data_IF_314813486550
#
_entry.id   IF_314813486550
#
_cell.length_a   1.000
_cell.length_b   1.000
_cell.length_c   1.000
_cell.angle_alpha   90.00
_cell.angle_beta   90.00
_cell.angle_gamma   90.00
#
_symmetry.space_group_name_H-M   'P 1'
#
loop_
_entity.id
_entity.type
_entity.pdbx_description
1 polymer ?
#
# COMPACT_ATOMS: atom_id res chain seq x y z
N UNK A 1 -7.49 -3.86 2.33
CA UNK A 1 -8.39 -3.47 1.13
C UNK A 1 -8.36 -2.00 1.37
N UNK A 2 -8.87 -1.53 0.22
CA UNK A 2 -9.53 -0.13 -0.35
C UNK A 2 -9.99 -0.11 -1.39
N UNK A 3 -10.63 0.83 -1.52
CA UNK A 3 -11.64 1.30 -2.96
C UNK A 3 -11.00 2.79 -3.22
N UNK A 4 -10.76 2.79 -4.73
CA UNK A 4 -10.16 3.86 -5.41
C UNK A 4 -11.15 4.74 -5.99
N UNK A 5 -11.45 5.58 -5.37
CA UNK A 5 -12.64 6.30 -5.84
C UNK A 5 -12.49 6.83 -7.30
N UNK A 6 -11.19 6.66 -7.86
CA UNK A 6 -10.60 7.89 -9.31
C UNK A 6 -11.02 6.93 -10.52
N UNK A 7 -10.74 5.03 -10.20
CA UNK A 7 -10.45 4.26 -11.12
C UNK A 7 -12.19 3.05 -10.88
N UNK A 8 -12.73 3.29 -9.57
CA UNK A 8 -13.42 2.87 -9.05
C UNK A 8 -13.53 1.01 -8.82
N UNK A 9 -12.03 0.74 -8.39
CA UNK A 9 -11.49 -0.55 -8.58
C UNK A 9 -11.29 -0.57 -6.58
N UNK A 10 -11.29 -1.87 -6.51
CA UNK A 10 -10.94 -2.82 -5.13
C UNK A 10 -9.34 -3.38 -5.24
N UNK A 11 -8.44 -2.59 -4.19
CA UNK A 11 -7.24 -3.14 -4.10
C UNK A 11 -6.55 -3.77 -2.86
N UNK A 12 -6.76 -5.05 -2.82
CA UNK A 12 -6.16 -6.11 -1.83
C UNK A 12 -4.74 -6.32 -1.70
N UNK A 13 -3.85 -6.53 -0.64
CA UNK A 13 -3.06 -6.79 0.29
C UNK A 13 -3.00 -7.94 0.01
N UNK A 14 -1.61 -9.21 -0.59
CA UNK A 14 -1.74 -10.75 0.03
C UNK A 14 -0.48 -10.86 0.78
N UNK A 15 -1.04 -10.51 2.13
CA UNK A 15 -0.32 -10.17 2.95
C UNK A 15 1.31 -10.71 3.14
N UNK A 16 1.69 -12.53 3.01
CA UNK A 16 2.92 -12.63 2.52
C UNK A 16 3.68 -12.59 1.80
N UNK A 17 3.46 -12.21 0.71
CA UNK A 17 3.98 -12.31 -0.68
C UNK A 17 4.12 -11.04 -1.67
N UNK A 18 3.93 -9.81 -0.64
CA UNK A 18 4.71 -8.35 -1.18
C UNK A 18 3.48 -7.77 -2.48
N UNK A 19 2.60 -8.96 -2.68
CA UNK A 19 1.71 -8.47 -3.77
C UNK A 19 0.13 -7.78 -3.20
N UNK A 20 -0.31 -6.43 -4.54
CA UNK A 20 -1.13 -5.99 -4.25
C UNK A 20 -2.35 -6.61 -5.45
N UNK A 21 -3.40 -7.37 -5.94
CA UNK A 21 -4.40 -7.74 -6.16
C UNK A 21 -5.27 -6.56 -6.68
N UNK A 22 -5.59 -6.64 -7.79
CA UNK A 22 -7.12 -5.00 -8.15
C UNK A 22 -7.95 -5.78 -9.05
N UNK A 23 -9.56 -5.58 -8.45
CA UNK A 23 -10.30 -6.12 -9.16
C UNK A 23 -11.69 -4.99 -8.96
N UNK A 24 -12.38 -5.27 -10.41
CA UNK A 24 -13.57 -4.57 -10.14
C UNK A 24 -14.87 -4.87 -9.38
N UNK A 25 -15.27 -4.03 -8.39
CA UNK A 25 -16.34 -4.08 -7.51
C UNK A 25 -17.59 -4.82 -8.18
N UNK A 26 -17.94 -4.22 -9.01
CA UNK A 26 -18.87 -4.15 -9.97
C UNK A 26 -19.54 -5.34 -10.70
N UNK A 27 -17.99 -6.13 -11.05
CA UNK A 27 -18.15 -6.92 -11.93
C UNK A 27 -19.50 -7.96 -11.70
N UNK A 28 -20.15 -8.37 -12.79
CA UNK A 28 -21.54 -9.57 -12.53
C UNK A 28 -21.04 -10.64 -13.83
N UNK A 29 -20.78 -11.90 -13.47
CA UNK A 29 -20.13 -12.84 -14.67
C UNK A 29 -21.38 -13.33 -15.03
N UNK A 30 -21.99 -13.43 -16.40
CA UNK A 30 -22.83 -14.66 -16.89
C UNK A 30 -23.78 -15.22 -16.14
N UNK A 31 -24.88 -15.02 -16.11
CA UNK A 31 -25.84 -15.74 -15.75
C UNK A 31 -25.89 -15.18 -14.31
N UNK A 32 -25.33 -14.29 -13.78
CA UNK A 32 -25.42 -13.79 -12.02
C UNK A 32 -25.99 -12.38 -11.83
N UNK A 33 -26.88 -11.99 -11.24
CA UNK A 33 -27.61 -10.75 -11.26
C UNK A 33 -26.98 -10.08 -9.77
N UNK A 34 -26.06 -10.59 -9.33
CA UNK A 34 -25.26 -9.64 -8.22
C UNK A 34 -23.63 -9.79 -8.47
N UNK A 35 -22.91 -9.09 -8.19
CA UNK A 35 -21.25 -8.93 -7.89
C UNK A 35 -21.07 -10.37 -7.48
N UNK A 36 -19.66 -11.18 -8.03
CA UNK A 36 -18.87 -12.07 -7.64
C UNK A 36 -17.77 -12.12 -8.49
N UNK A 37 -16.55 -11.95 -7.44
CA UNK A 37 -15.48 -11.36 -7.34
C UNK A 37 -14.84 -12.91 -7.15
N UNK A 38 -14.21 -13.92 -8.25
CA UNK A 38 -13.57 -14.49 -7.81
C UNK A 38 -11.38 -14.22 -8.30
N UNK A 39 -10.55 -14.85 -7.86
CA UNK A 39 -9.66 -15.16 -8.34
C UNK A 39 -9.33 -14.53 -9.83
N UNK A 40 -9.72 -15.72 -10.71
CA UNK A 40 -9.72 -15.22 -11.94
C UNK A 40 -9.84 -14.06 -12.40
N UNK A 41 -11.04 -13.03 -11.72
CA UNK A 41 -11.46 -11.77 -11.94
C UNK A 41 -10.34 -10.39 -11.27
N UNK A 42 -9.32 -11.15 -10.73
CA UNK A 42 -8.34 -10.50 -9.90
C UNK A 42 -7.48 -10.10 -10.77
N UNK A 43 -6.59 -8.83 -10.81
CA UNK A 43 -5.45 -8.84 -11.76
C UNK A 43 -4.32 -8.62 -10.85
N UNK A 44 -3.77 -9.23 -10.60
CA UNK A 44 -2.08 -8.73 -9.91
C UNK A 44 -1.25 -7.63 -10.61
N UNK A 45 -1.10 -6.53 -9.71
CA UNK A 45 -0.81 -5.45 -10.61
C UNK A 45 0.33 -4.80 -10.01
N UNK A 46 0.95 -4.79 -8.66
CA UNK A 46 2.27 -4.48 -7.77
C UNK A 46 2.98 -5.56 -7.30
N UNK A 47 4.11 -5.56 -6.89
CA UNK A 47 4.93 -6.45 -6.34
C UNK A 47 5.42 -7.79 -7.34
N UNK A 48 6.76 -8.03 -6.87
CA UNK A 48 7.28 -9.28 -7.98
C UNK A 48 7.01 -10.53 -6.96
N UNK A 49 5.94 -11.02 -6.14
CA UNK A 49 5.81 -12.04 -5.13
C UNK A 49 6.74 -12.98 -4.80
N UNK A 50 8.20 -11.85 -4.83
CA UNK A 50 8.93 -12.85 -4.04
C UNK A 50 9.34 -12.35 -2.73
N UNK A 51 10.34 -13.17 -1.96
CA UNK A 51 10.77 -13.17 -0.58
C UNK A 51 11.89 -11.86 -0.78
N UNK A 52 12.19 -11.09 -0.89
CA UNK A 52 13.25 -10.26 -0.85
C UNK A 52 14.08 -10.04 0.42
N UNK A 53 15.26 -9.93 0.80
CA UNK A 53 15.99 -9.01 1.76
C UNK A 53 16.05 -7.47 1.58
N UNK A 54 15.71 -6.60 0.50
CA UNK A 54 15.62 -5.55 0.16
C UNK A 54 14.69 -5.11 -0.12
N UNK A 55 14.17 -3.90 0.08
CA UNK A 55 12.71 -3.01 -0.58
C UNK A 55 13.80 -2.83 -1.91
N UNK A 56 12.69 -2.24 -3.21
CA UNK A 56 13.03 -1.78 -3.85
C UNK A 56 11.89 -1.28 -4.77
N UNK A 57 11.74 0.19 -5.11
CA UNK A 57 11.38 1.22 -6.06
C UNK A 57 11.09 0.75 -7.07
N UNK A 58 9.93 0.95 -8.18
CA UNK A 58 9.90 0.55 -9.46
C UNK A 58 8.67 0.62 -9.82
N UNK A 59 8.29 0.22 -11.40
CA UNK A 59 6.59 0.49 -11.62
C UNK A 59 6.13 -1.25 -11.54
N UNK A 60 4.83 -1.04 -11.37
CA UNK A 60 3.82 -2.43 -11.39
C UNK A 60 4.75 -3.41 -10.42
N UNK A 61 5.17 -4.48 -11.25
CA UNK A 61 5.29 -5.94 -10.65
C UNK A 61 6.47 -6.11 -10.40
N UNK A 62 7.76 -4.79 -11.24
CA UNK A 62 9.25 -4.75 -10.83
C UNK A 62 9.44 -4.18 -9.33
N UNK A 63 8.49 -3.78 -8.82
CA UNK A 63 8.34 -3.19 -7.26
C UNK A 63 9.00 -4.25 -6.30
N UNK A 64 9.87 -4.55 -5.30
CA UNK A 64 10.04 -5.02 -4.50
C UNK A 64 9.45 -4.83 -3.12
N UNK A 65 8.31 -5.12 -2.74
CA UNK A 65 7.66 -5.22 -1.06
C UNK A 65 7.75 -6.29 -0.52
N UNK A 66 7.52 -5.67 0.63
CA UNK A 66 7.79 -6.74 1.90
C UNK A 66 6.50 -7.34 2.61
N UNK A 67 6.20 -7.49 3.58
CA UNK A 67 5.06 -7.51 4.14
C UNK A 67 3.69 -6.79 4.11
N UNK A 68 3.20 -6.75 3.21
CA UNK A 68 2.06 -6.09 2.91
C UNK A 68 0.33 -5.72 4.11
N UNK A 69 0.12 -4.88 4.82
CA UNK A 69 -0.60 -4.61 5.37
C UNK A 69 -2.28 -3.93 5.07
N UNK A 70 -2.26 -2.65 5.76
CA UNK A 70 -3.62 -1.94 5.65
C UNK A 70 -3.00 -1.16 4.16
N UNK A 71 -4.30 -0.52 3.87
CA UNK A 71 -4.31 -0.13 2.78
C UNK A 71 -5.04 1.63 2.75
N UNK A 72 -4.61 2.18 1.84
CA UNK A 72 -5.48 3.77 1.95
C UNK A 72 -5.34 4.04 0.91
N UNK A 73 -6.29 4.99 0.19
CA UNK A 73 -6.35 5.74 -1.36
C UNK A 73 -6.82 6.98 -1.20
N UNK A 74 -6.39 7.90 -1.57
CA UNK A 74 -6.64 9.39 -1.77
C UNK A 74 -7.64 9.56 -2.76
N UNK A 75 -8.03 11.31 -2.60
CA UNK A 75 -8.51 11.57 -3.66
C UNK A 75 -8.18 11.65 -5.51
N UNK A 76 -6.71 11.96 -5.53
CA UNK A 76 -6.06 11.76 -6.59
C UNK A 76 -5.56 10.37 -7.68
N UNK A 77 -6.32 9.33 -6.40
CA UNK A 77 -6.01 8.16 -7.06
C UNK A 77 -5.10 7.37 -6.73
N UNK A 78 -4.04 7.74 -5.56
CA UNK A 78 -3.19 7.09 -5.14
C UNK A 78 -3.61 6.38 -4.04
N UNK A 79 -2.61 4.88 -3.84
CA UNK A 79 -2.96 3.69 -3.05
C UNK A 79 -1.77 3.83 -2.47
N UNK A 80 -2.23 4.41 -0.82
CA UNK A 80 -0.95 4.46 -0.20
C UNK A 80 -0.83 2.91 1.19
N UNK A 81 0.21 1.88 1.33
CA UNK A 81 -0.05 0.63 1.79
C UNK A 81 0.87 0.57 2.76
N UNK A 82 0.81 -0.19 4.04
CA UNK A 82 1.97 0.25 4.95
C UNK A 82 2.93 -1.59 4.83
N UNK A 83 4.14 -0.96 4.66
CA UNK A 83 4.86 -2.55 4.53
C UNK A 83 5.48 -2.41 6.23
N UNK A 84 4.93 -3.65 6.44
CA UNK A 84 5.67 -4.31 7.56
C UNK A 84 7.11 -4.34 7.93
N UNK A 85 7.63 -5.45 6.80
CA UNK A 85 8.84 -6.10 6.74
C UNK A 85 9.72 -5.07 6.55
N UNK A 86 9.70 -3.97 6.24
CA UNK A 86 10.46 -2.59 5.47
C UNK A 86 10.17 -1.73 6.30
N UNK A 87 9.23 -1.62 7.16
CA UNK A 87 8.87 -0.25 8.08
C UNK A 87 9.12 1.02 7.62
N UNK A 88 8.40 0.72 6.26
CA UNK A 88 7.78 1.97 5.72
C UNK A 88 6.38 2.01 5.09
N UNK A 89 5.94 3.20 4.48
CA UNK A 89 4.51 3.57 3.90
C UNK A 89 5.29 3.46 2.04
N UNK A 90 4.60 2.60 1.31
CA UNK A 90 4.81 2.75 0.21
C UNK A 90 3.45 4.01 -0.43
N UNK A 91 3.78 4.77 -1.57
CA UNK A 91 2.66 5.19 -2.65
C UNK A 91 3.04 4.79 -4.06
N UNK A 92 1.77 4.16 -4.33
CA UNK A 92 1.31 3.62 -5.95
C UNK A 92 0.12 4.15 -6.46
N UNK A 93 0.90 5.78 -7.46
CA UNK A 93 0.16 6.12 -8.16
C UNK A 93 -0.92 5.54 -9.29
N UNK A 94 -1.52 6.23 -10.03
CA UNK A 94 -2.80 6.17 -11.35
C UNK A 94 -1.82 4.96 -12.26
N UNK A 95 -0.63 5.86 -12.59
CA UNK A 95 0.40 4.81 -13.28
C UNK A 95 0.83 3.55 -13.11
N UNK A 96 0.82 3.29 -11.75
CA UNK A 96 1.34 2.14 -11.13
C UNK A 96 2.72 2.50 -10.93
N UNK A 97 3.27 3.51 -10.81
CA UNK A 97 4.33 4.10 -10.57
C UNK A 97 4.61 3.82 -8.48
N UNK A 98 5.71 2.55 -7.98
CA UNK A 98 5.57 2.70 -6.54
C UNK A 98 7.05 3.16 -6.02
N UNK A 99 6.52 4.18 -5.03
CA UNK A 99 8.28 5.04 -4.35
C UNK A 99 7.50 4.69 -3.12
N UNK A 100 8.69 4.84 -1.72
CA UNK A 100 8.84 4.88 -0.90
C UNK A 100 7.58 6.04 -0.25
N UNK A 101 6.78 6.64 0.34
CA UNK A 101 5.99 7.58 0.74
C UNK A 101 6.87 7.81 1.76
N UNK A 102 7.13 7.40 3.08
CA UNK A 102 7.44 7.55 4.10
C UNK A 102 8.14 6.62 4.81
N UNK A 103 9.24 6.99 5.49
CA UNK A 103 10.18 5.84 5.99
C UNK A 103 11.50 5.62 5.28
N UNK A 104 12.46 4.88 5.68
CA UNK A 104 13.81 4.45 5.40
C UNK A 104 13.77 4.20 4.06
N UNK A 105 15.05 4.88 2.39
CA UNK A 105 15.05 4.65 1.75
C UNK A 105 14.67 3.42 0.99
N UNK A 106 14.98 2.78 0.29
CA UNK A 106 14.89 1.35 -0.87
C UNK A 106 16.44 0.79 -0.16
N UNK A 107 15.98 -0.34 0.13
CA UNK A 107 17.06 -1.51 0.80
C UNK A 107 16.66 -1.93 1.71
N UNK A 108 17.95 -2.34 2.68
CA UNK A 108 17.37 -2.91 4.08
C UNK A 108 16.56 -2.78 4.91
N UNK A 109 15.30 -3.46 5.96
CA UNK A 109 14.69 -2.76 6.28
C UNK A 109 15.25 -2.30 7.83
N UNK A 110 15.14 -1.22 8.04
CA UNK A 110 15.14 -0.07 9.13
C UNK A 110 14.21 0.02 10.15
N UNK A 111 13.67 -0.13 11.21
CA UNK A 111 12.74 0.53 12.48
C UNK A 111 13.12 1.46 13.21
N UNK A 112 12.33 2.17 13.79
CA UNK A 112 12.37 2.82 14.74
C UNK A 112 10.83 3.60 14.66
N UNK A 113 11.59 4.31 15.85
CA UNK A 113 11.02 5.43 16.36
C UNK A 113 11.28 6.77 16.39
N UNK A 114 10.48 7.76 14.56
CA UNK A 114 11.51 8.95 14.68
C UNK A 114 10.36 9.95 13.38
N UNK A 115 10.20 11.31 14.44
CA UNK A 115 8.93 12.15 13.20
C UNK A 115 10.17 13.18 12.65
N UNK A 116 9.68 13.60 11.54
CA UNK A 116 10.64 14.36 10.62
C UNK A 116 9.85 14.58 9.16
N UNK A 117 10.56 14.89 8.60
CA UNK A 117 10.25 14.43 6.88
C UNK A 117 9.89 13.26 6.70
N UNK A 118 9.44 12.77 5.42
CA UNK A 118 8.88 11.36 5.07
C UNK A 118 9.92 10.52 5.07
N UNK A 119 10.90 11.25 4.51
CA UNK A 119 12.02 9.98 4.10
C UNK A 119 13.54 10.30 5.25
N UNK A 120 13.09 10.47 6.21
CA UNK A 120 13.81 11.06 7.42
C UNK A 120 12.82 9.57 8.29
N UNK A 121 12.05 10.07 8.52
CA UNK A 121 10.80 9.33 9.59
C UNK A 121 11.20 7.66 9.37
N UNK A 122 11.09 7.30 11.16
CA UNK A 122 11.16 5.90 11.33
C UNK A 122 9.90 5.39 11.78
N UNK A 123 9.41 3.73 11.10
CA UNK A 123 8.07 3.67 11.99
C UNK A 123 8.70 1.79 12.23
N UNK A 124 7.64 1.26 12.64
CA UNK A 124 7.98 0.23 13.64
C UNK A 124 7.17 -0.86 13.31
N UNK A 125 6.88 -1.63 12.19
CA UNK A 125 6.09 -2.60 11.78
C UNK A 125 4.78 -1.68 11.81
N UNK A 126 4.28 -0.95 10.82
CA UNK A 126 2.85 0.03 11.02
C UNK A 126 1.81 -1.33 10.05
N UNK A 127 0.50 -1.32 10.46
CA UNK A 127 -0.21 -1.92 10.21
C UNK A 127 -1.54 -1.68 9.76
N UNK A 128 -1.74 -0.97 9.49
CA UNK A 128 -3.26 0.18 9.31
C UNK A 128 -2.86 1.43 8.45
N UNK A 129 -3.55 2.61 7.43
CA UNK A 129 -3.27 3.27 7.11
C UNK A 129 -4.70 3.66 6.39
N UNK A 130 -4.63 5.35 6.81
CA UNK A 130 -6.13 5.98 6.07
C UNK A 130 -5.27 6.83 5.05
N UNK A 131 -6.28 7.74 3.98
CA UNK A 131 -5.90 8.97 3.96
C UNK A 131 -7.76 9.84 4.30
N UNK A 132 -7.40 10.80 4.71
CA UNK A 132 -8.47 11.87 4.46
C UNK A 132 -8.22 12.65 3.13
N UNK A 133 -9.76 13.44 3.02
CA UNK A 133 -9.80 14.06 1.59
C UNK A 133 -9.18 15.23 1.30
N UNK A 134 -8.45 15.58 2.60
CA UNK A 134 -7.59 17.28 2.56
C UNK A 134 -6.64 16.52 2.36
N UNK A 135 -6.06 15.21 2.26
CA UNK A 135 -5.09 14.81 1.96
C UNK A 135 -3.86 14.02 2.70
N UNK A 136 -4.45 14.15 3.94
CA UNK A 136 -4.12 14.24 5.76
C UNK A 136 -3.54 12.54 5.60
N UNK A 137 -2.69 12.04 5.72
CA UNK A 137 -2.48 10.47 5.97
C UNK A 137 -2.30 9.98 7.34
N UNK A 138 -3.00 9.12 8.08
CA UNK A 138 -2.92 8.59 9.10
C UNK A 138 -2.69 7.27 9.16
N UNK A 139 -1.23 6.78 10.11
CA UNK A 139 -0.64 5.56 10.15
C UNK A 139 -0.77 4.99 11.26
N UNK A 140 -1.08 3.54 11.75
CA UNK A 140 -0.93 2.80 12.74
C UNK A 140 0.57 2.18 12.58
N UNK A 141 1.40 2.80 13.90
CA UNK A 141 2.48 2.65 13.62
C UNK A 141 2.80 1.20 14.57
N UNK A 142 2.70 0.14 14.85
CA UNK A 142 1.88 -0.54 15.55
C UNK A 142 3.29 -0.69 16.98
N UNK A 143 4.27 -1.33 16.02
CA UNK A 143 4.96 -1.74 17.39
C UNK A 143 5.56 -0.40 18.19
N UNK A 144 5.47 1.05 17.73
CA UNK A 144 5.52 1.77 18.60
C UNK A 144 4.44 2.40 18.86
N UNK A 145 3.27 1.60 19.34
CA UNK A 145 1.79 1.87 19.74
C UNK A 145 1.33 3.64 19.98
N UNK A 146 1.96 4.18 18.57
CA UNK A 146 1.65 5.53 18.30
C UNK A 146 0.26 5.34 16.79
N UNK A 147 -0.04 6.32 16.64
CA UNK A 147 -0.99 6.72 15.28
C UNK A 147 -0.12 8.10 15.03
N UNK A 148 0.63 8.10 13.62
CA UNK A 148 1.51 8.79 13.35
C UNK A 148 0.44 9.75 12.45
N UNK A 149 0.72 11.11 11.91
CA UNK A 149 0.12 11.60 10.74
C UNK A 149 1.22 12.44 10.08
N UNK A 150 0.84 11.93 8.50
CA UNK A 150 2.23 12.79 7.83
C UNK A 150 1.13 13.47 6.55
N UNK A 151 1.58 14.72 7.30
CA UNK A 151 1.36 16.07 6.22
C UNK A 151 1.77 16.18 4.61
N UNK A 152 0.97 16.57 3.50
CA UNK A 152 1.95 16.29 2.16
C UNK A 152 1.31 18.11 1.69
N UNK A 153 1.86 18.65 2.92
CA UNK A 153 1.52 20.38 2.39
C UNK A 153 2.78 20.55 2.33
#
# INVERSE_FOLDING_TARGET
>A
MTFNAVDRKMYLSLEASGRIMRFDPQYIPPGRTTPWITWDDMEWIIGTGLVSSTSKEGHGREAQLGTLCGLGSDHEGNVYICDQKFHCVWKVDPLLNCTIFAGPPAGPAVSGYRDGKPEEALFNRPYDITATYDGLIYVADTFNRVVRCISIQ
#
